data_IF_635780875902
#
_entry.id   IF_635780875902
#
_cell.length_a   1.000
_cell.length_b   1.000
_cell.length_c   1.000
_cell.angle_alpha   90.00
_cell.angle_beta   90.00
_cell.angle_gamma   90.00
#
_symmetry.space_group_name_H-M   'P 1'
#
loop_
_entity.id
_entity.type
_entity.pdbx_description
1 polymer ?
#
# COMPACT_ATOMS: atom_id res chain seq x y z
N UNK A 1 -18.23 4.16 21.54
CA UNK A 1 -17.61 4.97 21.29
C UNK A 1 -16.14 4.44 21.12
N UNK A 2 -14.95 3.95 21.84
CA UNK A 2 -13.62 3.68 21.48
C UNK A 2 -13.57 2.65 20.77
N UNK A 3 -14.77 1.72 20.19
CA UNK A 3 -14.43 0.73 18.94
C UNK A 3 -14.69 1.75 17.79
N UNK A 4 -15.27 1.81 17.77
CA UNK A 4 -15.94 2.86 16.40
C UNK A 4 -14.54 3.85 16.23
N UNK A 5 -14.16 4.56 17.09
CA UNK A 5 -12.70 5.43 17.23
C UNK A 5 -11.41 4.90 16.42
N UNK A 6 -11.79 3.19 17.06
CA UNK A 6 -10.32 2.21 16.54
C UNK A 6 -10.62 2.03 15.71
N UNK A 7 -12.17 1.46 14.78
CA UNK A 7 -12.26 1.39 13.68
C UNK A 7 -11.47 1.93 12.07
N UNK A 8 -12.27 3.38 12.83
CA UNK A 8 -12.05 5.02 12.40
C UNK A 8 -10.63 5.26 11.86
N UNK A 9 -9.99 4.83 13.04
CA UNK A 9 -7.96 5.36 13.37
C UNK A 9 -7.77 4.10 12.73
N UNK A 10 -7.83 2.80 12.49
CA UNK A 10 -7.68 1.87 11.70
C UNK A 10 -7.92 1.51 10.03
N UNK A 11 -8.84 2.25 9.71
CA UNK A 11 -9.72 2.65 8.01
C UNK A 11 -9.24 4.39 7.91
N UNK A 12 -8.59 4.78 8.82
CA UNK A 12 -9.04 6.81 8.68
C UNK A 12 -7.89 7.25 7.70
N UNK A 13 -7.29 6.32 7.59
CA UNK A 13 -5.61 6.91 6.52
C UNK A 13 -6.54 7.07 4.81
N UNK A 14 -7.61 7.49 4.80
CA UNK A 14 -7.97 7.86 3.36
C UNK A 14 -6.68 8.05 2.64
N UNK A 15 -6.27 9.20 3.41
CA UNK A 15 -5.00 10.07 2.66
C UNK A 15 -4.05 8.60 1.57
N UNK A 16 -4.12 7.79 2.20
CA UNK A 16 -3.24 6.50 1.48
C UNK A 16 -4.13 5.96 0.40
N UNK A 17 -4.91 6.33 0.24
CA UNK A 17 -6.29 5.60 -0.90
C UNK A 17 -6.06 6.51 -2.05
N UNK A 18 -6.41 7.81 -1.64
CA UNK A 18 -5.66 8.77 -2.31
C UNK A 18 -4.95 8.97 -3.52
N UNK A 19 -3.29 8.38 -2.74
CA UNK A 19 -2.07 8.23 -2.74
C UNK A 19 -2.06 7.05 -3.69
N UNK A 20 -2.49 6.22 -3.58
CA UNK A 20 -2.41 4.43 -4.14
C UNK A 20 -3.60 4.80 -5.13
N UNK A 21 -4.56 5.51 -5.08
CA UNK A 21 -5.18 5.38 -6.79
C UNK A 21 -3.97 6.18 -7.93
N UNK A 22 -3.67 7.41 -7.35
CA UNK A 22 -2.75 8.57 -7.55
C UNK A 22 -1.53 7.44 -8.11
N UNK A 23 -0.54 6.92 -7.54
CA UNK A 23 0.98 6.22 -8.31
C UNK A 23 -0.08 4.89 -9.20
N UNK A 24 -0.76 4.29 -8.64
CA UNK A 24 -1.41 3.39 -9.70
C UNK A 24 -1.76 4.15 -11.18
N UNK A 25 -2.39 4.82 -11.33
CA UNK A 25 -2.49 5.44 -12.31
C UNK A 25 -1.82 6.08 -13.01
N UNK A 26 -0.40 6.34 -12.27
CA UNK A 26 0.63 7.11 -12.87
C UNK A 26 1.01 6.02 -13.83
N UNK A 27 1.54 5.01 -12.80
CA UNK A 27 2.44 3.42 -12.96
C UNK A 27 1.76 2.81 -14.17
N UNK A 28 0.51 3.01 -14.16
CA UNK A 28 -0.42 2.67 -15.48
C UNK A 28 -0.52 3.75 -17.07
N UNK A 29 -0.36 4.80 -16.30
CA UNK A 29 -0.43 5.73 -17.60
C UNK A 29 0.54 5.95 -18.41
N UNK A 30 2.22 5.57 -17.17
CA UNK A 30 3.57 5.08 -18.03
C UNK A 30 3.48 4.22 -19.28
N UNK A 31 2.91 4.25 -20.25
CA UNK A 31 2.89 3.38 -21.59
C UNK A 31 4.50 3.00 -21.71
N UNK A 32 5.10 2.28 -21.13
CA UNK A 32 6.71 1.63 -21.53
C UNK A 32 6.15 0.89 -22.92
N UNK A 33 6.41 1.68 -24.13
CA UNK A 33 6.22 1.07 -25.66
C UNK A 33 7.63 0.30 -25.93
N UNK A 34 8.12 -0.81 -25.45
CA UNK A 34 9.63 -1.37 -25.58
C UNK A 34 9.29 -1.82 -27.26
N UNK A 35 9.72 -0.91 -27.71
CA UNK A 35 9.49 -0.89 -29.83
C UNK A 35 11.25 -1.56 -30.40
N UNK A 36 10.79 -2.76 -30.51
CA UNK A 36 11.79 -3.33 -31.07
C UNK A 36 12.25 -2.75 -32.61
N UNK A 37 13.40 -2.00 -32.56
CA UNK A 37 13.88 -1.18 -33.84
C UNK A 37 13.46 -2.13 -35.29
N UNK A 38 13.96 -3.65 -35.41
CA UNK A 38 13.94 -4.85 -36.31
C UNK A 38 12.05 -4.73 -36.64
N UNK A 39 11.17 -4.92 -35.20
CA UNK A 39 9.93 -5.17 -35.98
C UNK A 39 9.12 -3.39 -36.27
N UNK A 40 9.39 -2.75 -35.48
CA UNK A 40 9.59 -1.22 -36.52
C UNK A 40 9.87 -0.93 -38.19
N UNK A 41 11.12 -1.89 -38.54
CA UNK A 41 11.19 -1.73 -39.49
C UNK A 41 10.72 -2.35 -40.73
N UNK A 42 10.68 -4.14 -40.26
CA UNK A 42 10.09 -4.67 -40.76
C UNK A 42 8.35 -4.53 -41.33
N UNK A 43 7.86 -3.49 -40.14
CA UNK A 43 6.54 -3.29 -40.14
C UNK A 43 6.34 -1.91 -40.99
N UNK A 44 7.38 -0.97 -41.08
CA UNK A 44 7.23 0.09 -41.99
C UNK A 44 7.17 -0.39 -43.52
N UNK A 45 8.27 -1.37 -43.61
CA UNK A 45 8.35 -1.96 -44.85
C UNK A 45 7.36 -3.06 -45.52
N UNK A 46 6.69 -3.11 -44.71
CA UNK A 46 4.98 -3.96 -45.28
C UNK A 46 4.27 -3.44 -45.60
N UNK A 47 4.25 -1.84 -44.94
CA UNK A 47 3.08 -0.85 -45.58
C UNK A 47 3.58 0.00 -46.35
N UNK A 48 4.65 -0.11 -46.30
CA UNK A 48 5.16 1.31 -47.05
C UNK A 48 4.25 1.20 -48.92
N UNK A 49 3.90 0.39 -49.02
CA UNK A 49 3.32 -0.38 -50.31
C UNK A 49 1.87 0.59 -50.64
N UNK A 50 1.05 0.73 -48.83
CA UNK A 50 -0.39 1.11 -48.82
C UNK A 50 -0.06 2.57 -48.59
N UNK A 51 0.77 3.03 -48.02
CA UNK A 51 1.12 4.17 -47.83
C UNK A 51 1.38 5.08 -49.12
N UNK A 52 1.87 4.22 -50.16
CA UNK A 52 2.48 5.00 -51.74
C UNK A 52 1.53 5.27 -52.47
N UNK A 53 0.35 4.22 -51.93
CA UNK A 53 -1.18 4.17 -52.54
C UNK A 53 -1.51 5.15 -52.40
N UNK A 54 -1.69 5.84 -51.21
CA UNK A 54 -2.64 6.61 -50.80
C UNK A 54 -2.17 7.91 -50.61
N UNK A 55 -0.40 8.26 -50.56
CA UNK A 55 0.12 9.52 -51.32
C UNK A 55 -0.15 9.53 -52.76
N UNK A 56 -0.25 8.37 -53.80
CA UNK A 56 -0.15 8.73 -55.14
C UNK A 56 -1.76 8.88 -55.83
N UNK A 57 -2.62 8.72 -54.70
CA UNK A 57 -4.04 9.09 -54.84
C UNK A 57 -4.36 10.32 -54.40
N UNK A 58 -3.80 11.25 -53.07
CA UNK A 58 -3.99 12.09 -53.31
C UNK A 58 -3.06 13.60 -53.40
N UNK A 59 -1.89 13.03 -54.04
CA UNK A 59 -1.11 13.75 -53.65
C UNK A 59 -0.09 13.96 -55.31
N UNK A 60 -0.23 14.31 -56.55
CA UNK A 60 0.61 14.89 -57.84
C UNK A 60 2.16 14.81 -57.36
N UNK A 61 2.86 14.77 -58.29
CA UNK A 61 4.52 14.07 -58.47
C UNK A 61 4.68 15.93 -57.74
N UNK A 62 4.34 16.78 -58.15
CA UNK A 62 4.54 18.28 -58.36
C UNK A 62 4.32 18.75 -56.70
N UNK A 63 3.34 18.52 -56.62
CA UNK A 63 2.88 19.08 -54.92
C UNK A 63 3.27 18.44 -53.97
N UNK A 64 3.74 16.86 -54.29
CA UNK A 64 4.33 16.38 -53.39
C UNK A 64 5.81 16.88 -53.08
N UNK A 65 6.12 17.36 -54.05
CA UNK A 65 7.53 17.74 -54.39
C UNK A 65 7.55 19.36 -53.60
N UNK A 66 6.68 20.09 -54.14
CA UNK A 66 7.07 21.47 -53.51
C UNK A 66 6.29 21.45 -51.98
N UNK A 67 5.66 20.00 -51.26
CA UNK A 67 5.55 20.03 -49.75
C UNK A 67 6.70 19.72 -49.47
N UNK A 68 7.72 18.84 -49.66
CA UNK A 68 9.07 18.21 -49.55
C UNK A 68 9.88 19.19 -49.00
N UNK A 69 10.26 19.99 -50.54
CA UNK A 69 11.40 21.26 -50.60
C UNK A 69 11.23 22.08 -50.36
N UNK A 70 9.65 22.80 -50.09
CA UNK A 70 8.80 24.09 -49.24
C UNK A 70 9.51 25.07 -50.63
N UNK A 71 9.03 24.58 -51.36
CA UNK A 71 9.24 25.95 -53.11
C UNK A 71 8.41 25.10 -54.18
N UNK A 72 7.97 26.30 -54.81
CA UNK A 72 6.72 26.04 -55.99
C UNK A 72 7.64 25.86 -57.21
N UNK A 73 7.38 24.32 -57.60
CA UNK A 73 7.94 24.28 -58.27
C UNK A 73 7.59 24.72 -60.17
N UNK A 74 6.54 25.52 -60.06
CA UNK A 74 5.53 25.85 -61.53
C UNK A 74 6.28 27.60 -61.04
N UNK A 75 6.73 28.32 -60.46
CA UNK A 75 7.35 29.58 -60.46
C UNK A 75 8.42 29.44 -61.15
N UNK A 76 8.83 30.79 -61.86
CA UNK A 76 9.78 30.34 -63.10
C UNK A 76 11.58 30.58 -61.96
N UNK A 77 12.13 28.93 -61.94
CA UNK A 77 13.13 29.23 -61.48
C UNK A 77 14.27 29.44 -61.46
N UNK A 78 15.49 29.47 -60.42
CA UNK A 78 16.72 29.78 -61.15
C UNK A 78 17.32 28.24 -61.33
N UNK A 79 18.41 28.19 -62.30
CA UNK A 79 18.49 26.51 -62.51
C UNK A 79 18.71 25.89 -61.75
N UNK A 80 19.36 26.39 -60.21
CA UNK A 80 19.47 24.96 -59.47
C UNK A 80 18.28 24.67 -59.04
N UNK A 81 16.92 25.93 -58.80
CA UNK A 81 15.79 24.88 -58.26
C UNK A 81 14.89 23.90 -59.31
N UNK A 82 15.35 24.70 -60.58
CA UNK A 82 14.61 23.57 -61.47
C UNK A 82 15.42 22.04 -61.33
N UNK A 83 16.60 21.66 -61.30
CA UNK A 83 17.09 20.86 -61.07
C UNK A 83 16.51 19.82 -59.92
N UNK A 84 16.55 20.54 -58.66
CA UNK A 84 16.56 19.84 -57.53
C UNK A 84 14.44 19.46 -57.45
N UNK A 85 13.83 20.67 -58.34
CA UNK A 85 12.38 19.98 -58.29
C UNK A 85 12.38 19.09 -59.33
N UNK A 86 12.92 18.96 -60.43
CA UNK A 86 12.55 17.89 -61.23
C UNK A 86 13.79 16.37 -60.95
N UNK A 87 14.72 16.42 -59.88
CA UNK A 87 15.05 15.49 -59.35
C UNK A 87 14.02 14.65 -58.42
N UNK A 88 13.74 15.63 -58.00
CA UNK A 88 12.38 15.01 -56.76
C UNK A 88 11.40 14.69 -57.60
N UNK A 89 10.50 14.92 -58.64
CA UNK A 89 9.34 15.08 -59.15
C UNK A 89 9.75 13.58 -59.81
N UNK A 90 11.52 13.05 -60.56
CA UNK A 90 11.53 12.30 -61.61
C UNK A 90 11.57 10.92 -60.38
N UNK A 91 12.14 10.94 -58.74
CA UNK A 91 11.91 10.38 -57.72
C UNK A 91 10.80 9.58 -57.69
N UNK A 92 9.98 10.71 -57.38
CA UNK A 92 8.17 10.29 -56.77
C UNK A 92 7.79 9.51 -58.19
N UNK A 93 7.75 10.00 -59.04
CA UNK A 93 7.33 9.12 -60.34
C UNK A 93 7.62 7.82 -60.25
N UNK A 94 9.16 7.54 -60.00
CA UNK A 94 9.69 5.83 -60.00
C UNK A 94 9.41 5.42 -58.56
N UNK A 95 9.34 6.48 -57.73
CA UNK A 95 8.65 5.86 -56.34
C UNK A 95 6.77 5.20 -56.76
N UNK A 96 6.59 5.82 -57.62
CA UNK A 96 5.20 5.85 -57.67
C UNK A 96 4.49 4.63 -58.81
N UNK A 97 6.02 4.41 -59.79
CA UNK A 97 5.47 3.32 -60.69
C UNK A 97 6.38 2.07 -61.03
N UNK A 98 6.90 2.25 -59.90
CA UNK A 98 7.49 1.00 -59.63
C UNK A 98 7.64 0.33 -58.14
N UNK A 99 6.75 -0.57 -58.12
CA UNK A 99 6.98 -1.49 -56.30
C UNK A 99 7.85 -2.30 -56.02
N UNK A 100 8.79 -2.31 -56.95
CA UNK A 100 9.77 -3.43 -56.86
C UNK A 100 11.46 -1.94 -56.26
N UNK A 101 11.05 -1.18 -56.70
CA UNK A 101 12.14 0.48 -56.36
C UNK A 101 11.85 0.23 -55.07
N UNK A 102 10.61 0.28 -54.25
CA UNK A 102 10.21 0.89 -53.05
C UNK A 102 10.68 -0.34 -52.27
N UNK A 103 10.78 -1.57 -52.51
CA UNK A 103 11.29 -2.57 -51.92
C UNK A 103 12.76 -2.98 -51.30
N UNK A 104 13.29 -3.01 -52.51
CA UNK A 104 14.83 -2.55 -52.83
C UNK A 104 15.80 -1.51 -52.70
N UNK A 105 15.03 -0.06 -52.74
CA UNK A 105 15.70 1.18 -52.33
C UNK A 105 15.25 1.37 -50.92
N UNK A 106 14.21 1.55 -50.92
CA UNK A 106 13.29 1.14 -49.22
C UNK A 106 14.39 0.77 -48.26
N UNK A 107 14.90 -0.74 -48.55
CA UNK A 107 15.26 -1.32 -47.69
C UNK A 107 17.09 -0.39 -47.76
N UNK A 108 17.69 0.26 -48.30
CA UNK A 108 18.51 0.87 -48.28
C UNK A 108 18.32 1.98 -47.55
N UNK A 109 17.36 3.16 -48.39
CA UNK A 109 17.11 4.08 -47.21
C UNK A 109 17.11 3.46 -45.38
N UNK A 110 16.04 2.88 -45.34
CA UNK A 110 16.22 2.53 -44.11
C UNK A 110 17.07 1.53 -43.33
N UNK A 111 18.50 1.59 -44.29
CA UNK A 111 19.75 0.97 -43.45
C UNK A 111 20.17 2.01 -43.14
N UNK A 112 20.40 2.94 -43.86
CA UNK A 112 21.11 4.46 -43.50
C UNK A 112 20.34 5.29 -42.59
N UNK A 113 19.55 4.81 -41.81
CA UNK A 113 19.01 5.22 -40.85
C UNK A 113 19.85 4.48 -39.70
N UNK A 114 20.67 4.47 -39.18
CA UNK A 114 21.16 3.67 -37.82
C UNK A 114 20.13 3.93 -36.87
N UNK A 115 19.18 3.38 -36.63
CA UNK A 115 18.44 3.50 -34.88
C UNK A 115 19.70 1.93 -34.22
N UNK A 116 21.09 3.01 -33.79
CA UNK A 116 22.20 2.42 -33.45
C UNK A 116 22.04 2.33 -32.11
N UNK A 117 20.54 2.65 -31.29
CA UNK A 117 20.24 2.36 -29.72
C UNK A 117 19.08 1.34 -30.11
N UNK A 118 19.00 0.15 -29.34
CA UNK A 118 17.65 -0.33 -28.51
C UNK A 118 17.17 0.88 -28.04
N UNK A 119 15.84 1.54 -28.62
CA UNK A 119 15.86 2.77 -28.08
C UNK A 119 14.58 2.16 -27.93
N UNK A 120 14.38 1.91 -26.18
CA UNK A 120 13.22 1.87 -25.20
C UNK A 120 12.54 3.56 -25.40
N UNK A 121 11.46 3.52 -26.22
CA UNK A 121 10.71 4.96 -26.35
C UNK A 121 9.75 4.49 -25.09
N UNK A 122 9.99 5.72 -24.16
CA UNK A 122 9.34 5.46 -23.17
C UNK A 122 8.43 6.65 -23.45
N UNK A 123 6.84 6.43 -23.77
CA UNK A 123 6.04 7.61 -24.06
C UNK A 123 5.17 8.48 -22.31
N UNK A 124 6.02 9.24 -22.02
CA UNK A 124 5.75 9.79 -20.68
C UNK A 124 4.80 11.22 -20.46
N UNK A 125 3.48 10.86 -20.04
CA UNK A 125 2.68 12.19 -19.75
C UNK A 125 3.46 12.75 -19.10
N UNK A 126 3.86 14.64 -19.74
CA UNK A 126 4.28 15.49 -19.43
C UNK A 126 2.96 16.38 -18.61
N UNK A 127 2.73 15.97 -17.07
CA UNK A 127 1.69 16.81 -16.36
C UNK A 127 2.29 16.16 -14.84
N UNK A 128 3.51 15.71 -14.27
CA UNK A 128 2.82 14.85 -13.14
C UNK A 128 4.06 15.62 -11.54
N UNK A 129 4.28 16.84 -11.70
CA UNK A 129 4.93 17.85 -11.33
C UNK A 129 4.66 17.63 -9.94
N UNK A 130 2.71 17.68 -9.93
CA UNK A 130 1.87 18.24 -8.90
C UNK A 130 2.17 16.97 -8.02
N UNK A 131 1.76 15.91 -8.61
CA UNK A 131 1.37 14.63 -8.08
C UNK A 131 2.78 14.03 -7.33
N UNK A 132 3.75 14.19 -7.16
CA UNK A 132 5.19 14.24 -6.89
C UNK A 132 5.02 14.73 -5.24
N UNK A 133 4.72 15.87 -5.28
CA UNK A 133 4.28 16.72 -4.17
C UNK A 133 3.62 16.30 -3.71
N UNK A 134 2.52 15.97 -3.46
CA UNK A 134 1.16 15.00 -3.41
C UNK A 134 1.73 13.62 -2.39
N UNK A 135 2.34 13.23 -3.18
CA UNK A 135 2.87 11.64 -2.48
C UNK A 135 4.00 11.82 -1.45
N UNK A 136 4.78 12.97 -1.79
CA UNK A 136 5.52 13.47 -0.30
C UNK A 136 4.94 14.08 1.15
N UNK A 137 3.65 15.03 0.25
CA UNK A 137 3.08 15.68 1.78
C UNK A 137 2.23 13.87 2.42
N UNK A 138 1.55 13.47 1.41
CA UNK A 138 1.28 11.89 2.63
C UNK A 138 1.90 11.07 3.09
N UNK A 139 3.39 10.88 2.78
CA UNK A 139 4.23 10.53 3.11
C UNK A 139 4.76 10.93 4.60
N UNK A 140 5.14 11.99 4.67
CA UNK A 140 5.01 12.82 5.39
C UNK A 140 3.55 12.88 6.86
N UNK A 141 2.50 13.00 6.05
CA UNK A 141 1.13 12.52 6.92
C UNK A 141 1.58 11.08 7.56
N UNK A 142 1.57 10.17 6.81
CA UNK A 142 1.59 8.70 7.23
C UNK A 142 2.82 8.64 8.48
N UNK A 143 4.16 9.30 8.45
CA UNK A 143 5.45 8.86 9.57
C UNK A 143 4.40 9.63 10.50
N UNK A 144 4.31 11.14 10.29
CA UNK A 144 3.78 12.09 11.63
C UNK A 144 2.58 11.38 11.85
N UNK A 145 1.64 10.39 11.64
CA UNK A 145 0.12 9.87 11.96
C UNK A 145 1.20 8.37 13.44
N UNK A 146 2.55 8.00 12.42
CA UNK A 146 2.79 6.96 12.92
C UNK A 146 3.53 7.64 14.48
N UNK A 147 4.07 8.91 13.91
CA UNK A 147 4.98 9.73 15.14
C UNK A 147 4.09 9.62 16.84
N UNK A 148 3.16 10.21 16.25
CA UNK A 148 2.13 10.84 17.05
C UNK A 148 1.45 9.56 17.94
N UNK A 149 1.27 8.31 17.25
CA UNK A 149 0.86 7.17 17.58
C UNK A 149 1.96 6.99 18.81
N UNK A 150 3.22 7.05 18.32
CA UNK A 150 4.32 6.51 19.17
C UNK A 150 4.14 7.09 20.90
N UNK A 151 4.31 8.80 20.15
CA UNK A 151 4.48 9.24 21.70
C UNK A 151 3.46 9.58 22.80
N UNK A 152 2.17 9.44 21.75
CA UNK A 152 0.93 8.88 22.95
C UNK A 152 0.83 7.76 23.40
N UNK A 153 1.36 6.41 23.09
CA UNK A 153 2.05 5.50 23.51
C UNK A 153 2.94 5.68 24.76
N UNK A 154 4.29 6.28 24.83
CA UNK A 154 4.72 7.16 25.52
C UNK A 154 4.56 7.55 26.87
N UNK A 155 3.13 8.47 26.31
CA UNK A 155 2.54 9.32 27.27
C UNK A 155 2.00 8.44 28.10
N UNK A 156 0.93 7.58 27.85
CA UNK A 156 0.01 6.95 28.31
C UNK A 156 0.96 5.83 29.35
N UNK A 157 2.10 5.09 29.06
CA UNK A 157 3.14 4.30 30.16
C UNK A 157 3.32 5.61 30.83
N UNK A 158 3.95 6.70 30.26
CA UNK A 158 4.62 7.34 32.08
C UNK A 158 3.18 7.59 32.96
N UNK A 159 2.00 7.92 32.28
CA UNK A 159 0.78 8.19 33.10
C UNK A 159 0.59 7.22 34.30
N UNK A 160 0.24 5.66 33.30
CA UNK A 160 0.35 4.62 34.35
C UNK A 160 1.05 4.38 35.15
N UNK A 161 2.12 4.87 35.20
CA UNK A 161 3.65 4.39 35.90
C UNK A 161 3.39 5.54 37.44
N UNK A 162 2.78 7.05 36.06
CA UNK A 162 2.73 7.90 37.88
C UNK A 162 1.74 7.70 38.41
N UNK A 163 0.23 6.75 38.17
CA UNK A 163 -0.54 6.71 38.52
C UNK A 163 -0.11 5.34 39.99
N UNK A 164 0.79 4.99 39.78
CA UNK A 164 1.31 3.38 40.02
C UNK A 164 1.99 4.21 41.50
N UNK A 165 2.60 4.91 40.86
CA UNK A 165 3.38 5.58 42.53
C UNK A 165 2.78 6.53 43.13
N UNK A 166 1.75 7.06 42.94
CA UNK A 166 1.15 7.75 43.70
C UNK A 166 0.04 7.01 44.65
N UNK A 167 -0.46 5.99 44.15
CA UNK A 167 -1.64 4.59 44.60
C UNK A 167 -0.38 4.27 45.83
N UNK A 168 0.93 3.91 45.77
CA UNK A 168 2.00 3.70 46.33
C UNK A 168 2.11 4.79 48.01
N UNK A 169 1.91 5.87 47.64
CA UNK A 169 2.64 6.59 48.25
C UNK A 169 1.75 7.09 49.22
N UNK A 170 -0.07 7.05 48.72
CA UNK A 170 -1.29 7.26 49.52
C UNK A 170 -0.93 5.96 50.90
N UNK A 171 -1.16 4.39 50.44
CA UNK A 171 -0.95 3.71 51.29
C UNK A 171 -0.14 3.67 52.37
N UNK A 172 1.08 4.41 52.33
CA UNK A 172 2.28 4.54 53.32
C UNK A 172 1.42 6.21 54.40
N UNK A 173 0.86 6.58 53.86
CA UNK A 173 0.60 7.50 54.62
C UNK A 173 -0.75 6.75 55.95
N UNK A 174 -1.96 6.18 55.34
CA UNK A 174 -2.40 5.64 56.41
C UNK A 174 -2.57 4.66 57.41
N UNK A 175 -1.11 4.34 57.38
CA UNK A 175 -0.99 3.29 58.42
C UNK A 175 0.15 3.57 59.54
N UNK A 176 0.14 4.96 59.78
CA UNK A 176 0.72 5.21 61.05
C UNK A 176 0.12 5.55 62.35
N UNK A 177 -1.33 5.22 62.04
CA UNK A 177 -2.24 6.32 63.38
C UNK A 177 -3.01 5.02 64.18
N UNK A 178 -2.57 3.82 63.75
CA UNK A 178 -3.57 2.07 64.47
C UNK A 178 -2.79 1.50 64.73
N UNK A 179 -1.94 2.13 66.19
CA UNK A 179 -1.11 1.36 66.87
C UNK A 179 -1.15 1.38 68.38
N UNK A 180 -2.56 1.11 68.87
CA UNK A 180 -2.90 0.64 70.14
C UNK A 180 -4.54 0.03 70.30
N UNK A 181 -4.22 -1.51 70.70
CA UNK A 181 -5.29 -2.41 71.49
C UNK A 181 -6.10 -3.26 70.18
N UNK A 182 -5.33 -4.47 70.48
CA UNK A 182 -6.57 -5.70 70.26
C UNK A 182 -6.18 -6.85 69.87
N UNK A 183 -5.47 -7.64 71.12
CA UNK A 183 -5.35 -9.27 71.68
C UNK A 183 -6.21 -10.04 70.80
N UNK A 184 -5.62 -11.18 70.23
CA UNK A 184 -6.39 -12.86 70.55
C UNK A 184 -7.78 -12.89 69.81
N UNK A 185 -7.55 -13.57 68.76
CA UNK A 185 -8.60 -13.89 68.01
C UNK A 185 -7.74 -15.91 67.26
N UNK A 186 -7.92 -16.72 67.66
CA UNK A 186 -8.18 -17.79 66.88
C UNK A 186 -7.39 -18.43 65.79
N UNK A 187 -6.32 -19.05 66.05
CA UNK A 187 -5.53 -19.63 64.87
C UNK A 187 -6.09 -21.12 64.75
N UNK A 188 -7.61 -21.10 64.35
CA UNK A 188 -8.56 -22.20 64.30
C UNK A 188 -8.72 -22.33 62.32
N UNK A 189 -8.94 -21.28 61.51
CA UNK A 189 -9.43 -21.71 60.62
C UNK A 189 -8.50 -21.29 59.33
N UNK A 190 -7.39 -21.93 59.40
CA UNK A 190 -5.99 -21.87 58.31
C UNK A 190 -5.79 -22.83 57.62
N UNK A 191 -6.13 -24.32 57.57
CA UNK A 191 -6.15 -25.43 57.65
C UNK A 191 -7.69 -25.96 56.23
N UNK A 192 -8.03 -25.25 56.25
CA UNK A 192 -9.32 -25.76 55.38
C UNK A 192 -8.97 -25.09 53.61
N UNK A 193 -8.48 -24.32 53.94
CA UNK A 193 -7.54 -23.80 52.75
C UNK A 193 -6.28 -24.34 51.64
N UNK A 194 -6.53 -25.61 51.50
CA UNK A 194 -5.61 -26.33 50.75
C UNK A 194 -6.03 -27.11 49.92
N UNK A 195 -7.34 -27.90 50.27
CA UNK A 195 -7.98 -28.39 49.36
C UNK A 195 -8.68 -28.40 48.40
N UNK A 196 -9.02 -26.60 48.14
CA UNK A 196 -9.73 -25.68 46.96
C UNK A 196 -8.63 -25.54 45.73
N UNK A 197 -6.89 -25.64 46.03
CA UNK A 197 -5.84 -25.87 45.57
C UNK A 197 -6.23 -26.76 44.20
N UNK A 198 -6.52 -28.15 44.46
CA UNK A 198 -6.35 -29.10 43.73
C UNK A 198 -7.76 -29.34 42.34
N UNK A 199 -8.78 -28.28 42.48
CA UNK A 199 -9.79 -27.84 41.33
C UNK A 199 -9.41 -26.66 41.05
N UNK A 200 -8.32 -25.96 41.22
CA UNK A 200 -7.68 -25.13 40.28
C UNK A 200 -6.57 -25.87 39.60
N UNK A 201 -6.00 -26.79 40.60
CA UNK A 201 -4.44 -27.25 39.44
C UNK A 201 -5.46 -28.12 38.18
N UNK A 202 -6.59 -28.64 38.14
CA UNK A 202 -7.51 -29.17 37.44
C UNK A 202 -7.90 -28.02 36.39
N UNK A 203 -8.61 -27.24 36.43
CA UNK A 203 -8.68 -26.25 35.64
C UNK A 203 -7.54 -25.92 34.65
N UNK A 204 -6.12 -25.70 35.45
CA UNK A 204 -5.07 -24.78 34.90
C UNK A 204 -4.38 -26.34 34.13
N UNK A 205 -4.53 -27.40 34.36
CA UNK A 205 -4.12 -28.70 33.24
C UNK A 205 -5.23 -28.04 31.77
N UNK A 206 -6.43 -27.99 32.08
CA UNK A 206 -7.33 -28.34 30.84
C UNK A 206 -7.53 -26.60 30.06
N UNK A 207 -7.09 -25.92 31.21
CA UNK A 207 -6.20 -24.51 30.37
C UNK A 207 -4.64 -24.45 29.43
N UNK A 208 -4.13 -24.88 30.10
CA UNK A 208 -2.64 -25.49 29.44
C UNK A 208 -2.94 -25.98 27.91
N UNK A 209 -3.71 -26.74 28.02
CA UNK A 209 -3.46 -27.67 26.65
C UNK A 209 -4.19 -26.77 25.96
N UNK A 210 -5.09 -26.59 25.85
CA UNK A 210 -5.80 -25.57 25.32
C UNK A 210 -4.90 -24.16 24.57
N UNK A 211 -4.03 -23.81 25.73
CA UNK A 211 -3.71 -22.73 25.07
C UNK A 211 -2.06 -22.97 23.95
N UNK A 212 -1.88 -24.62 24.19
CA UNK A 212 -0.42 -24.94 23.69
C UNK A 212 -1.18 -25.38 22.19
N UNK A 213 -2.06 -25.77 21.85
CA UNK A 213 -3.08 -26.16 20.55
C UNK A 213 -3.32 -24.89 20.22
N UNK A 214 -3.56 -24.13 20.48
CA UNK A 214 -4.13 -22.31 19.92
C UNK A 214 -3.08 -22.20 19.21
N UNK A 215 -1.92 -22.28 20.13
CA UNK A 215 -0.81 -21.88 19.37
C UNK A 215 0.15 -22.27 18.48
N UNK A 216 -0.22 -23.66 18.16
CA UNK A 216 0.09 -24.25 16.89
C UNK A 216 -1.03 -24.12 15.55
N UNK A 217 -2.11 -23.95 15.91
CA UNK A 217 -3.00 -23.34 14.99
C UNK A 217 -2.55 -22.08 14.12
N UNK A 218 -2.14 -21.14 15.68
CA UNK A 218 -1.53 -19.76 15.19
C UNK A 218 0.05 -19.92 14.13
N UNK A 219 0.67 -20.53 14.19
CA UNK A 219 1.64 -20.69 13.66
C UNK A 219 1.38 -21.26 12.09
N UNK A 220 0.74 -22.25 12.22
CA UNK A 220 -0.15 -22.83 10.64
C UNK A 220 -0.66 -22.09 10.23
N UNK A 221 -1.19 -21.15 11.04
CA UNK A 221 -2.10 -19.80 10.25
C UNK A 221 -1.28 -19.01 9.46
N UNK A 222 -0.65 -18.26 10.20
CA UNK A 222 0.11 -17.48 9.87
C UNK A 222 1.33 -18.09 9.12
N UNK A 223 1.84 -19.07 8.99
CA UNK A 223 2.67 -19.73 7.85
C UNK A 223 1.67 -19.76 6.90
N UNK A 224 0.77 -20.21 6.81
CA UNK A 224 -0.13 -20.27 5.37
C UNK A 224 -0.50 -18.97 4.85
N UNK A 225 -0.89 -17.62 5.86
CA UNK A 225 -1.16 -16.68 5.27
C UNK A 225 0.53 -16.32 4.80
N UNK A 226 1.74 -16.58 4.94
CA UNK A 226 2.86 -16.11 4.46
C UNK A 226 3.22 -16.82 2.97
N UNK A 227 2.24 -17.93 2.42
CA UNK A 227 2.67 -19.04 1.13
C UNK A 227 2.12 -17.74 0.38
N UNK A 228 0.24 -17.41 1.18
CA UNK A 228 -0.66 -16.97 0.09
C UNK A 228 -0.09 -15.47 0.06
N UNK A 229 0.97 -14.46 0.84
CA UNK A 229 0.97 -13.53 0.79
C UNK A 229 2.52 -13.38 -0.12
N UNK A 230 3.23 -14.20 -0.22
CA UNK A 230 4.59 -14.54 -1.61
C UNK A 230 3.53 -14.46 -2.92
N UNK A 231 2.90 -15.57 -3.08
CA UNK A 231 1.98 -15.88 -4.38
C UNK A 231 1.39 -14.24 -4.65
N UNK A 232 0.79 -13.82 -3.91
CA UNK A 232 0.14 -12.55 -4.05
C UNK A 232 1.07 -11.51 -4.60
N UNK A 233 2.56 -11.27 -4.30
CA UNK A 233 3.55 -10.67 -4.50
C UNK A 233 3.89 -10.82 -6.05
N UNK A 234 4.39 -12.33 -6.35
CA UNK A 234 5.02 -12.84 -7.42
C UNK A 234 3.96 -13.37 -8.61
N UNK A 235 2.74 -13.61 -8.58
CA UNK A 235 1.74 -14.16 -9.89
C UNK A 235 1.13 -12.35 -9.89
N UNK A 236 1.09 -12.71 -11.22
CA UNK A 236 0.61 -11.85 -12.23
C UNK A 236 -1.01 -11.41 -11.53
N UNK A 237 -0.94 -10.47 -11.36
CA UNK A 237 -2.49 -9.80 -10.43
C UNK A 237 -3.20 -8.99 -10.99
N UNK A 238 -2.90 -8.08 -12.38
CA UNK A 238 -3.29 -7.43 -13.42
C UNK A 238 -2.42 -7.64 -14.86
N UNK A 239 -3.84 -7.17 -15.57
CA UNK A 239 -3.10 -7.31 -17.15
C UNK A 239 -3.72 -5.86 -17.87
N UNK A 240 -2.63 -5.78 -18.53
CA UNK A 240 -3.02 -4.69 -19.32
C UNK A 240 -3.68 -4.51 -20.73
N UNK A 241 -4.52 -4.54 -21.10
CA UNK A 241 -5.09 -4.45 -22.68
C UNK A 241 -5.36 -2.96 -23.14
N UNK A 242 -4.68 -2.91 -24.18
CA UNK A 242 -4.36 -1.44 -24.79
C UNK A 242 -5.38 -1.89 -26.07
N UNK A 243 -6.60 -1.07 -26.49
CA UNK A 243 -7.26 -1.56 -27.89
C UNK A 243 -7.89 0.47 -28.37
N UNK A 244 -8.40 0.23 -29.46
CA UNK A 244 -8.84 1.45 -30.36
C UNK A 244 -8.28 1.41 -31.72
N UNK A 245 -8.25 1.78 -32.40
CA UNK A 245 -7.19 2.17 -34.21
C UNK A 245 -5.62 2.16 -34.23
N UNK A 246 -5.31 3.11 -33.16
CA UNK A 246 -3.93 3.24 -32.88
C UNK A 246 -3.22 2.32 -32.57
N UNK A 247 -3.56 1.76 -31.52
CA UNK A 247 -3.54 0.15 -30.68
C UNK A 247 -3.20 -0.95 -31.72
N UNK A 248 -4.78 -1.27 -32.53
CA UNK A 248 -4.98 -2.14 -33.91
C UNK A 248 -3.88 -1.72 -34.91
N UNK A 249 -3.55 -0.37 -35.15
CA UNK A 249 -2.75 -0.16 -36.69
C UNK A 249 -1.64 -1.01 -36.02
N UNK A 250 -0.79 -0.07 -35.10
CA UNK A 250 0.66 -0.10 -34.02
C UNK A 250 1.16 -1.79 -34.15
N UNK A 251 -0.27 -2.85 -33.44
CA UNK A 251 -0.16 -3.87 -33.42
C UNK A 251 0.07 -4.62 -35.02
N UNK A 252 -0.44 -4.46 -36.28
CA UNK A 252 -0.70 -5.22 -37.63
C UNK A 252 0.59 -4.33 -37.99
N UNK A 253 0.73 -3.03 -37.70
CA UNK A 253 1.96 -2.96 -38.81
C UNK A 253 3.31 -2.79 -38.10
N UNK A 254 3.69 -2.85 -36.32
CA UNK A 254 4.86 -2.66 -35.85
C UNK A 254 4.93 -4.01 -35.26
N UNK A 255 4.26 -5.08 -35.08
CA UNK A 255 3.62 -6.20 -34.45
C UNK A 255 4.10 -5.76 -32.92
N UNK A 256 3.46 -4.47 -32.61
CA UNK A 256 3.91 -4.62 -31.01
C UNK A 256 2.40 -5.23 -30.08
N UNK A 257 2.73 -5.95 -29.45
CA UNK A 257 1.95 -6.62 -28.46
C UNK A 257 1.30 -5.73 -26.91
N UNK A 258 0.38 -5.14 -27.43
CA UNK A 258 -0.12 -4.42 -26.27
C UNK A 258 -0.79 -5.06 -25.04
N UNK A 259 -0.62 -6.33 -25.16
CA UNK A 259 -0.93 -7.39 -24.10
C UNK A 259 0.53 -7.65 -22.40
N UNK A 260 -0.05 -6.88 -21.72
CA UNK A 260 1.26 -7.26 -20.91
C UNK A 260 0.56 -7.48 -19.64
N UNK A 261 1.18 -8.48 -18.29
CA UNK A 261 0.65 -9.05 -17.78
C UNK A 261 1.50 -8.67 -16.60
N UNK A 262 0.89 -8.05 -15.17
CA UNK A 262 1.85 -7.77 -14.03
C UNK A 262 1.52 -8.30 -13.11
N UNK A 263 2.29 -8.59 -12.08
CA UNK A 263 2.68 -8.91 -10.99
C UNK A 263 2.84 -7.56 -9.66
N UNK A 264 2.53 -7.46 -8.19
CA UNK A 264 2.56 -6.47 -7.72
C UNK A 264 4.48 -6.24 -7.90
N UNK A 265 5.12 -7.31 -7.75
CA UNK A 265 6.42 -7.19 -8.00
C UNK A 265 6.74 -6.15 -9.11
N UNK A 266 6.29 -6.64 -10.50
CA UNK A 266 6.52 -6.13 -11.78
C UNK A 266 5.83 -4.87 -11.53
N UNK A 267 4.59 -4.60 -11.38
CA UNK A 267 4.02 -3.18 -11.36
C UNK A 267 5.20 -1.95 -10.44
N UNK A 268 5.80 -2.81 -9.46
CA UNK A 268 6.62 -1.79 -8.75
C UNK A 268 7.48 -1.12 -9.85
N UNK A 269 8.31 -2.14 -10.35
CA UNK A 269 8.71 -2.04 -11.72
C UNK A 269 8.77 -1.10 -12.34
N UNK A 270 8.07 -0.84 -13.16
CA UNK A 270 7.03 0.01 -13.78
C UNK A 270 7.08 1.32 -13.46
N UNK A 271 6.00 1.37 -11.86
CA UNK A 271 6.03 2.63 -11.58
C UNK A 271 7.37 3.38 -11.41
N UNK A 272 8.64 3.22 -11.44
CA UNK A 272 9.61 3.18 -11.29
C UNK A 272 11.11 3.65 -12.84
N UNK A 273 10.15 3.02 -13.86
CA UNK A 273 10.71 2.71 -15.23
C UNK A 273 11.07 4.36 -15.88
N UNK A 274 10.49 5.18 -15.96
CA UNK A 274 11.07 6.54 -16.37
C UNK A 274 11.70 6.92 -15.25
N UNK A 275 12.29 6.91 -14.26
CA UNK A 275 13.49 6.99 -13.63
C UNK A 275 13.06 8.67 -12.78
N UNK A 276 14.02 9.42 -12.73
CA UNK A 276 14.22 10.56 -11.69
C UNK A 276 13.41 10.69 -10.21
N UNK A 277 11.95 11.31 -10.36
CA UNK A 277 11.36 11.68 -9.17
C UNK A 277 10.00 10.26 -9.36
N UNK A 278 9.70 9.53 -10.56
CA UNK A 278 9.37 7.98 -10.33
C UNK A 278 10.03 7.27 -9.32
N UNK A 279 11.27 7.36 -9.08
CA UNK A 279 11.42 6.26 -8.54
C UNK A 279 11.32 6.58 -6.92
N UNK A 280 10.74 7.82 -6.60
CA UNK A 280 10.07 7.89 -5.03
C UNK A 280 8.58 6.98 -5.12
N UNK A 281 8.03 7.45 -5.91
CA UNK A 281 6.52 6.58 -6.45
C UNK A 281 6.94 5.03 -6.42
N UNK A 282 7.86 4.74 -6.94
CA UNK A 282 8.18 3.65 -7.03
C UNK A 282 8.75 2.28 -5.65
N UNK A 283 9.41 3.72 -4.90
CA UNK A 283 10.09 2.61 -3.59
C UNK A 283 8.65 2.86 -2.75
N UNK A 284 7.98 4.08 -2.79
CA UNK A 284 6.52 4.14 -2.45
C UNK A 284 5.38 2.63 -2.84
N UNK A 285 5.58 2.64 -3.44
CA UNK A 285 4.95 1.64 -4.21
C UNK A 285 4.96 0.30 -3.60
N UNK A 286 6.63 -0.26 -3.48
CA UNK A 286 7.32 -1.16 -3.02
C UNK A 286 7.28 -1.50 -1.68
N UNK A 287 7.38 -0.33 -1.26
CA UNK A 287 7.16 -0.10 0.61
C UNK A 287 5.46 -0.74 1.38
N UNK A 288 4.63 -0.21 0.13
CA UNK A 288 3.05 -0.52 0.56
C UNK A 288 2.31 -1.57 0.21
N UNK A 289 3.15 -1.80 -1.26
CA UNK A 289 2.48 -3.26 -1.89
C UNK A 289 3.35 -4.37 -1.45
N UNK A 290 4.47 -4.51 -1.26
CA UNK A 290 5.37 -5.60 -1.05
C UNK A 290 6.05 -5.57 0.26
N UNK A 291 7.14 -4.68 0.42
CA UNK A 291 7.90 -4.93 1.88
C UNK A 291 6.79 -4.93 3.01
N UNK A 292 6.11 -3.76 2.78
CA UNK A 292 4.60 -3.68 4.39
C UNK A 292 4.12 -5.11 4.89
N UNK A 293 3.47 -5.83 3.57
CA UNK A 293 2.82 -7.19 3.80
C UNK A 293 3.99 -7.98 4.55
N UNK A 294 5.16 -8.42 3.72
CA UNK A 294 5.72 -9.34 3.82
C UNK A 294 6.72 -8.89 5.23
N UNK A 295 7.07 -8.10 5.59
CA UNK A 295 7.81 -7.42 6.79
C UNK A 295 6.54 -7.70 8.09
N UNK A 296 5.87 -7.43 7.71
CA UNK A 296 4.48 -7.61 8.75
C UNK A 296 4.53 -8.80 8.97
N UNK A 297 4.14 -9.83 8.12
CA UNK A 297 3.98 -11.16 8.23
C UNK A 297 5.34 -11.99 8.71
N UNK A 298 6.04 -11.55 8.43
CA UNK A 298 7.85 -11.76 9.26
C UNK A 298 8.03 -11.89 10.49
N UNK A 299 7.14 -10.34 10.59
CA UNK A 299 7.18 -9.96 12.69
C UNK A 299 6.36 -11.07 13.10
N UNK A 300 5.26 -11.47 12.29
CA UNK A 300 3.64 -12.38 13.06
C UNK A 300 4.54 -13.69 13.25
N UNK A 301 5.37 -14.18 12.46
CA UNK A 301 5.95 -15.38 12.66
C UNK A 301 7.29 -15.79 13.64
N UNK A 302 8.06 -14.32 13.13
CA UNK A 302 8.70 -14.23 14.34
C UNK A 302 8.32 -14.26 15.89
N UNK A 303 7.44 -13.08 15.85
CA UNK A 303 6.64 -13.07 17.79
C UNK A 303 6.32 -14.57 18.28
N UNK A 304 5.88 -15.70 17.09
CA UNK A 304 5.10 -17.10 17.51
C UNK A 304 6.27 -17.76 17.48
N UNK A 305 7.38 -17.80 17.29
CA UNK A 305 8.36 -18.75 17.34
C UNK A 305 9.61 -18.39 18.32
N UNK A 306 9.81 -17.29 18.39
CA UNK A 306 10.91 -16.70 19.74
C UNK A 306 10.15 -16.68 20.59
N UNK A 307 10.57 -17.30 21.48
CA UNK A 307 10.64 -17.04 22.97
C UNK A 307 10.68 -15.52 23.75
N UNK A 308 10.10 -14.50 23.55
CA UNK A 308 10.64 -13.01 23.98
C UNK A 308 10.29 -12.53 25.18
N UNK A 309 11.02 -11.57 25.67
CA UNK A 309 11.11 -11.52 27.16
C UNK A 309 9.62 -10.26 26.74
N UNK A 310 8.62 -9.80 28.08
CA UNK A 310 7.75 -9.37 27.77
C UNK A 310 7.85 -7.43 26.98
N UNK A 311 9.07 -6.98 27.65
CA UNK A 311 9.07 -5.71 26.59
C UNK A 311 9.49 -6.19 25.26
N UNK A 312 10.27 -7.16 24.85
CA UNK A 312 10.49 -7.48 23.51
C UNK A 312 8.72 -7.89 22.51
N UNK A 313 8.42 -8.47 23.62
CA UNK A 313 7.15 -8.58 22.79
C UNK A 313 5.65 -7.27 22.74
N UNK A 314 5.97 -6.42 23.50
CA UNK A 314 5.55 -5.30 23.51
C UNK A 314 5.86 -4.57 22.39
N UNK A 315 7.05 -4.51 22.34
CA UNK A 315 7.62 -3.74 20.92
C UNK A 315 7.49 -4.34 19.30
N UNK A 316 7.58 -5.55 19.41
CA UNK A 316 6.69 -6.57 18.34
C UNK A 316 5.17 -5.79 17.73
N UNK A 317 4.66 -6.15 19.04
CA UNK A 317 3.16 -5.86 18.94
C UNK A 317 2.85 -4.64 18.36
N UNK A 318 3.74 -3.76 19.15
CA UNK A 318 3.25 -1.62 18.35
C UNK A 318 4.07 -1.95 17.28
N UNK A 319 5.30 -2.73 16.70
CA UNK A 319 5.78 -2.63 15.24
C UNK A 319 4.78 -3.21 14.89
N UNK A 320 4.48 -4.65 15.02
CA UNK A 320 3.27 -4.55 13.78
C UNK A 320 1.80 -4.16 13.56
N UNK A 321 1.66 -3.49 14.59
CA UNK A 321 0.16 -2.67 14.44
C UNK A 321 0.69 -1.34 13.84
N UNK A 322 2.30 -0.92 13.96
CA UNK A 322 2.52 0.52 13.22
C UNK A 322 2.46 0.11 11.94
N UNK A 323 2.96 -1.33 11.18
CA UNK A 323 3.15 -1.31 9.78
C UNK A 323 2.24 -2.14 9.04
N UNK A 324 0.93 -2.06 10.34
CA UNK A 324 -0.52 -2.02 9.47
C UNK A 324 -0.72 -0.84 9.07
N UNK A 325 -0.46 0.37 9.07
CA UNK A 325 -0.24 1.24 8.60
C UNK A 325 0.35 1.52 7.03
N UNK A 326 0.86 0.48 7.19
CA UNK A 326 1.77 0.43 5.66
C UNK A 326 1.90 -0.87 4.90
N UNK A 327 0.89 -1.70 5.20
CA UNK A 327 -0.04 -2.88 4.73
C UNK A 327 -1.18 -2.11 3.63
N UNK A 328 -0.91 -2.19 2.59
CA UNK A 328 -2.14 -0.72 1.72
C UNK A 328 -2.86 -1.94 0.98
N UNK A 329 -2.91 -3.57 1.21
CA UNK A 329 -3.68 -4.11 0.22
C UNK A 329 -5.38 -3.91 0.10
N UNK A 330 -5.86 -3.65 1.26
CA UNK A 330 -7.70 -3.42 0.81
C UNK A 330 -7.25 -1.97 0.43
N UNK A 331 -6.46 -0.92 0.36
CA UNK A 331 -6.88 0.08 -0.45
C UNK A 331 -6.48 -0.15 -1.55
N UNK A 332 -5.24 -0.70 -2.15
CA UNK A 332 -4.88 -0.94 -3.74
C UNK A 332 -6.13 -1.75 -3.84
N UNK A 333 -6.97 -2.68 -3.84
CA UNK A 333 -7.91 -3.51 -4.33
C UNK A 333 -8.89 -2.49 -4.63
N UNK A 334 -9.35 -1.95 -3.76
CA UNK A 334 -10.20 -0.60 -4.24
C UNK A 334 -10.02 0.72 -4.84
N UNK A 335 -8.41 1.08 -5.14
CA UNK A 335 -7.92 1.77 -5.91
C UNK A 335 -7.64 1.44 -7.72
N UNK A 336 -7.09 0.18 -7.55
CA UNK A 336 -7.31 -0.69 -8.75
C UNK A 336 -8.52 -0.70 -9.76
N UNK A 337 -9.78 -1.26 -8.64
CA UNK A 337 -11.47 -1.35 -8.60
C UNK A 337 -11.34 0.41 -9.56
N UNK A 338 -11.12 1.19 -8.66
CA UNK A 338 -11.25 2.91 -9.52
C UNK A 338 -10.97 3.35 -10.58
N UNK A 339 -9.80 2.60 -11.09
CA UNK A 339 -8.85 2.74 -11.94
C UNK A 339 -9.27 1.83 -13.43
N UNK A 340 -9.53 0.52 -12.94
CA UNK A 340 -10.11 -0.03 -14.18
C UNK A 340 -11.69 0.41 -14.29
N UNK A 341 -12.31 1.21 -13.17
CA UNK A 341 -13.47 2.42 -14.03
C UNK A 341 -13.30 2.85 -14.85
N UNK A 342 -12.23 3.83 -14.68
CA UNK A 342 -11.82 5.35 -14.87
C UNK A 342 -11.18 5.35 -15.97
N UNK A 343 -9.93 4.55 -16.33
CA UNK A 343 -9.12 4.39 -17.49
C UNK A 343 -9.76 4.50 -18.86
N UNK A 344 -10.42 3.49 -19.14
CA UNK A 344 -10.95 3.63 -20.15
C UNK A 344 -11.69 5.44 -20.09
N UNK A 345 -12.77 5.51 -19.72
CA UNK A 345 -13.12 6.78 -19.95
C UNK A 345 -12.07 8.10 -20.29
N UNK A 346 -10.94 8.31 -19.40
CA UNK A 346 -9.94 8.96 -19.67
C UNK A 346 -9.17 8.52 -20.57
N UNK A 347 -8.52 7.60 -21.19
CA UNK A 347 -7.64 7.28 -22.38
C UNK A 347 -8.83 7.79 -23.65
N UNK A 348 -10.14 7.12 -23.72
CA UNK A 348 -11.18 7.97 -24.98
C UNK A 348 -10.94 9.10 -25.12
N UNK A 349 -11.20 9.94 -24.05
CA UNK A 349 -11.08 11.35 -24.18
C UNK A 349 -9.47 11.90 -24.72
N UNK A 350 -8.92 11.68 -24.26
CA UNK A 350 -7.65 12.23 -25.14
C UNK A 350 -6.92 12.56 -26.36
N UNK A 351 -7.75 11.45 -27.14
CA UNK A 351 -7.50 11.81 -28.43
C UNK A 351 -8.68 11.12 -29.12
N UNK A 352 -9.61 12.41 -29.50
CA UNK A 352 -10.73 12.46 -30.10
C UNK A 352 -10.07 13.05 -31.84
N UNK A 353 -10.24 11.72 -32.54
CA UNK A 353 -10.30 11.82 -33.82
C UNK A 353 -11.51 11.31 -35.02
N UNK A 354 -11.71 11.96 -35.57
CA UNK A 354 -12.87 11.35 -36.63
C UNK A 354 -12.85 9.94 -37.53
N UNK A 355 -11.22 10.33 -37.92
CA UNK A 355 -10.38 9.18 -38.49
C UNK A 355 -10.47 7.45 -37.93
N UNK A 356 -10.40 7.76 -36.88
CA UNK A 356 -10.48 6.44 -36.36
C UNK A 356 -11.56 5.67 -36.05
N UNK A 357 -12.82 6.58 -36.34
CA UNK A 357 -13.68 5.66 -37.10
C UNK A 357 -14.04 4.66 -38.48
N UNK A 358 -12.89 4.75 -38.93
CA UNK A 358 -12.92 4.45 -40.30
C UNK A 358 -11.63 3.24 -39.68
N UNK A 359 -11.04 2.83 -38.87
CA UNK A 359 -10.14 2.24 -38.52
C UNK A 359 -10.85 0.52 -37.49
N UNK A 360 -11.84 1.64 -36.70
CA UNK A 360 -12.34 0.47 -35.65
C UNK A 360 -13.95 1.00 -35.41
N UNK A 361 -14.52 -0.07 -35.57
CA UNK A 361 -16.14 0.00 -35.51
C UNK A 361 -16.98 0.75 -34.14
N UNK A 362 -16.01 0.77 -33.45
CA UNK A 362 -16.22 1.75 -31.79
C UNK A 362 -15.97 3.09 -32.01
N UNK A 363 -15.53 2.96 -32.97
CA UNK A 363 -14.58 4.73 -33.17
C UNK A 363 -13.66 5.22 -32.49
N UNK A 364 -13.18 4.01 -31.56
CA UNK A 364 -12.28 4.90 -30.09
C UNK A 364 -10.75 4.56 -30.96
N UNK A 365 -9.71 5.65 -30.61
CA UNK A 365 -8.42 6.13 -31.03
C UNK A 365 -7.40 4.96 -29.87
N UNK A 366 -8.13 5.24 -28.96
CA UNK A 366 -7.27 4.73 -27.99
C UNK A 366 -8.02 4.42 -26.12
N UNK A 367 -8.08 3.19 -26.17
CA UNK A 367 -8.41 2.95 -25.06
C UNK A 367 -7.73 1.71 -24.21
N UNK A 368 -7.42 2.32 -22.73
CA UNK A 368 -6.50 1.67 -22.16
C UNK A 368 -7.19 0.83 -21.11
N UNK A 369 -7.67 -0.62 -21.07
CA UNK A 369 -8.18 -1.50 -20.02
C UNK A 369 -6.95 -2.23 -19.17
N UNK A 370 -7.00 -1.90 -17.97
CA UNK A 370 -6.93 -2.76 -16.95
C UNK A 370 -7.39 -3.46 -16.01
N UNK A 371 -7.39 -5.37 -16.62
CA UNK A 371 -7.97 -5.92 -16.15
C UNK A 371 -7.59 -6.64 -14.86
N UNK A 372 -8.20 -7.08 -14.07
CA UNK A 372 -7.46 -7.78 -12.75
C UNK A 372 -7.97 -9.40 -13.28
N UNK A 373 -6.49 -10.08 -13.14
CA UNK A 373 -6.69 -11.80 -13.01
C UNK A 373 -7.42 -11.87 -12.10
N UNK A 374 -7.44 -13.57 -12.04
CA UNK A 374 -8.34 -14.22 -11.16
C UNK A 374 -7.48 -14.31 -9.79
N UNK A 375 -5.98 -13.99 -10.34
CA UNK A 375 -5.20 -14.13 -8.62
C UNK A 375 -5.24 -13.06 -7.93
N UNK A 376 -5.54 -11.94 -8.22
CA UNK A 376 -6.23 -10.46 -7.68
C UNK A 376 -6.88 -11.62 -6.53
N UNK A 377 -7.80 -12.47 -5.96
CA UNK A 377 -8.08 -12.77 -4.83
C UNK A 377 -7.36 -13.49 -3.97
N UNK A 378 -6.29 -13.73 -4.15
CA UNK A 378 -4.78 -13.94 -3.66
C UNK A 378 -4.73 -12.42 -2.81
N UNK A 379 -4.06 -11.55 -3.47
CA UNK A 379 -4.06 -9.71 -2.74
C UNK A 379 -5.42 -10.10 -2.04
N UNK A 380 -6.30 -9.77 -2.10
CA UNK A 380 -7.51 -9.30 -0.86
C UNK A 380 -7.56 -10.51 -0.12
N UNK A 381 -7.98 -11.80 -0.31
CA UNK A 381 -7.71 -13.01 1.19
C UNK A 381 -6.43 -13.20 1.61
N UNK A 382 -4.89 -12.91 1.00
CA UNK A 382 -4.27 -12.40 1.44
C UNK A 382 -4.11 -11.58 2.47
N UNK A 383 -4.90 -10.05 1.95
CA UNK A 383 -4.71 -9.38 3.02
C UNK A 383 -5.76 -9.21 4.43
N UNK A 384 -6.91 -9.97 4.09
CA UNK A 384 -7.91 -10.10 5.11
C UNK A 384 -7.17 -11.30 6.00
N UNK A 385 -6.27 -12.36 5.99
CA UNK A 385 -6.20 -13.29 6.83
C UNK A 385 -4.68 -12.17 7.30
N UNK A 386 -3.62 -11.24 6.76
CA UNK A 386 -2.72 -10.83 7.57
C UNK A 386 -3.58 -10.04 8.52
N UNK A 387 -4.69 -9.35 8.31
CA UNK A 387 -5.08 -7.84 9.36
C UNK A 387 -5.90 -9.60 10.12
N UNK A 388 -6.49 -10.24 9.93
CA UNK A 388 -6.99 -11.14 10.75
C UNK A 388 -5.58 -11.78 11.64
N UNK A 389 -4.55 -12.32 11.26
CA UNK A 389 -3.62 -12.45 12.14
C UNK A 389 -2.95 -11.49 13.03
N UNK A 390 -2.89 -10.70 12.42
CA UNK A 390 -2.33 -9.25 13.08
C UNK A 390 -3.48 -8.83 14.84
N UNK A 391 -4.43 -8.86 14.37
CA UNK A 391 -5.91 -9.18 15.32
C UNK A 391 -5.48 -10.11 16.43
N UNK A 392 -5.55 -11.41 15.81
CA UNK A 392 -5.50 -12.16 16.82
C UNK A 392 -4.56 -12.59 17.80
N UNK A 393 -2.66 -11.89 17.11
CA UNK A 393 -1.52 -12.26 17.42
C UNK A 393 -1.64 -11.29 18.79
N UNK A 394 -2.16 -9.78 18.10
CA UNK A 394 -2.40 -8.69 19.30
C UNK A 394 -3.41 -8.92 20.79
N UNK A 395 -4.02 -9.35 20.10
CA UNK A 395 -5.68 -9.83 21.46
C UNK A 395 -4.70 -10.82 22.57
N UNK A 396 -4.26 -12.55 21.88
CA UNK A 396 -3.48 -13.15 22.71
C UNK A 396 -2.71 -12.62 23.03
N UNK A 397 -1.47 -12.17 22.53
CA UNK A 397 -0.26 -10.92 22.92
C UNK A 397 -0.84 -10.14 24.49
N UNK A 398 -1.77 -9.48 24.32
CA UNK A 398 -2.15 -8.82 25.26
C UNK A 398 -2.38 -9.58 26.67
N UNK A 399 -3.83 -10.95 26.23
CA UNK A 399 -3.86 -11.47 27.27
C UNK A 399 -2.77 -12.31 27.92
N UNK A 400 -2.02 -12.69 27.13
CA UNK A 400 -0.63 -13.07 28.12
C UNK A 400 -0.02 -11.87 28.43
N UNK A 401 0.22 -10.78 28.11
CA UNK A 401 0.48 -10.16 29.32
C UNK A 401 -0.20 -9.26 30.35
N UNK A 402 -1.39 -9.32 30.56
CA UNK A 402 -2.06 -8.31 31.14
C UNK A 402 -1.64 -9.00 32.93
N UNK A 403 -0.84 -8.46 33.80
CA UNK A 403 -0.58 -8.02 34.79
C UNK A 403 -1.99 -8.07 36.02
N UNK A 404 -2.81 -7.80 35.61
CA UNK A 404 -3.82 -7.42 36.13
C UNK A 404 -5.03 -8.60 36.41
N UNK A 405 -4.55 -9.74 35.69
CA UNK A 405 -5.47 -10.96 35.70
C UNK A 405 -5.00 -12.10 36.74
N UNK A 406 -3.44 -11.84 36.74
CA UNK A 406 -2.58 -12.55 37.86
C UNK A 406 -2.18 -11.74 38.98
N UNK A 407 -2.87 -11.14 39.72
CA UNK A 407 -2.96 -11.02 40.99
C UNK A 407 -1.72 -11.75 41.83
N UNK A 408 -0.46 -11.46 41.87
CA UNK A 408 0.72 -12.44 42.27
C UNK A 408 1.03 -13.69 41.87
N UNK A 409 0.69 -14.26 40.85
CA UNK A 409 0.88 -15.41 40.29
C UNK A 409 1.46 -15.60 38.98
N UNK A 410 3.07 -15.14 38.96
CA UNK A 410 3.78 -14.90 37.70
C UNK A 410 3.08 -15.62 37.00
N UNK A 411 3.10 -14.92 35.40
CA UNK A 411 3.20 -15.22 33.82
C UNK A 411 4.23 -16.32 33.81
N UNK A 412 4.13 -16.76 32.44
CA UNK A 412 4.72 -17.95 31.87
C UNK A 412 6.58 -17.39 31.42
N UNK A 413 6.74 -15.90 32.09
CA UNK A 413 8.12 -15.29 32.04
C UNK A 413 8.47 -15.83 33.49
N UNK A 414 8.94 -17.19 33.06
CA UNK A 414 9.20 -17.68 34.83
C UNK A 414 10.61 -17.11 35.71
N UNK A 415 10.73 -16.48 36.86
CA UNK A 415 11.89 -16.22 37.43
C UNK A 415 12.44 -17.07 37.87
N UNK A 416 12.40 -18.34 37.74
CA UNK A 416 13.24 -19.70 37.83
C UNK A 416 14.60 -19.79 36.82
N UNK A 417 14.97 -18.88 36.96
CA UNK A 417 16.94 -19.67 36.62
C UNK A 417 17.52 -19.35 38.01
N UNK A 418 16.30 -19.62 39.00
CA UNK A 418 17.34 -19.89 40.53
C UNK A 418 17.38 -21.44 40.24
N UNK A 419 18.57 -21.73 39.91
CA UNK A 419 19.01 -23.51 39.85
C UNK A 419 19.11 -23.92 41.33
N UNK A 420 18.40 -24.86 41.20
CA UNK A 420 17.79 -26.01 42.59
C UNK A 420 18.79 -26.49 43.53
N UNK A 421 19.99 -25.62 43.53
CA UNK A 421 20.71 -25.51 45.35
C UNK A 421 21.33 -24.18 46.12
N UNK A 422 20.95 -23.35 45.31
CA UNK A 422 21.03 -22.13 46.71
C UNK A 422 19.74 -21.27 46.83
N UNK A 423 18.90 -21.68 46.77
CA UNK A 423 17.20 -20.64 47.13
C UNK A 423 17.19 -20.97 48.68
N UNK A 424 17.59 -20.85 50.01
CA UNK A 424 18.25 -21.28 51.27
C UNK A 424 17.84 -19.73 51.90
N UNK A 425 18.08 -18.60 51.21
CA UNK A 425 18.71 -17.26 51.57
C UNK A 425 18.06 -16.32 51.07
N UNK A 426 16.67 -16.47 49.84
CA UNK A 426 15.70 -15.62 49.20
C UNK A 426 14.85 -15.52 50.44
N UNK A 427 15.14 -14.17 51.05
CA UNK A 427 14.71 -13.72 52.08
C UNK A 427 13.22 -12.69 52.05
N UNK A 428 12.68 -13.55 51.17
CA UNK A 428 11.30 -13.07 50.78
C UNK A 428 10.48 -12.56 51.91
N UNK A 429 10.73 -11.79 52.61
CA UNK A 429 10.39 -11.21 53.54
C UNK A 429 8.77 -10.48 53.20
N UNK A 430 7.52 -11.38 53.28
CA UNK A 430 6.42 -11.49 52.94
C UNK A 430 6.47 -10.75 54.08
N UNK A 431 5.78 -9.75 54.03
CA UNK A 431 4.93 -8.56 54.59
C UNK A 431 3.48 -8.45 54.41
N UNK A 432 2.87 -9.87 55.86
CA UNK A 432 1.70 -9.97 55.98
C UNK A 432 1.11 -8.40 56.54
N UNK A 433 0.32 -7.98 55.18
CA UNK A 433 -0.43 -6.63 55.60
C UNK A 433 -1.58 -7.97 56.35
N UNK A 434 -2.22 -7.57 57.37
CA UNK A 434 -3.13 -8.16 57.69
C UNK A 434 -4.51 -7.34 57.42
N UNK A 435 -5.22 -7.45 56.21
CA UNK A 435 -6.28 -7.37 56.22
C UNK A 435 -7.70 -7.52 57.38
N UNK A 436 -7.70 -6.50 57.94
CA UNK A 436 -8.66 -6.56 58.78
C UNK A 436 -9.64 -4.67 58.47
N UNK A 437 -10.76 -4.86 58.10
CA UNK A 437 -11.07 -3.69 57.49
C UNK A 437 -12.73 -3.67 57.18
N UNK A 438 -13.53 -3.68 57.95
CA UNK A 438 -15.01 -3.82 57.41
C UNK A 438 -15.11 -2.86 56.56
N UNK A 439 -16.36 -2.83 55.34
CA UNK A 439 -16.92 -2.21 54.99
C UNK A 439 -17.98 -1.75 55.02
N UNK A 440 -17.31 -0.25 55.18
CA UNK A 440 -18.56 0.93 55.01
C UNK A 440 -18.89 1.39 54.22
N UNK A 441 -20.03 1.72 54.37
CA UNK A 441 -20.84 2.35 52.76
C UNK A 441 -20.62 3.67 52.27
N UNK A 442 -20.02 3.62 51.58
CA UNK A 442 -19.86 5.01 50.54
C UNK A 442 -20.70 5.88 50.47
N UNK A 443 -20.89 6.94 51.39
CA UNK A 443 -21.63 8.36 50.89
C UNK A 443 -21.57 9.10 50.02
N UNK A 444 -22.19 9.21 48.86
CA UNK A 444 -22.05 10.25 47.89
C UNK A 444 -22.33 11.28 48.67
N UNK A 445 -21.08 12.15 48.50
CA UNK A 445 -20.90 13.65 48.55
C UNK A 445 -21.02 14.11 47.50
N UNK A 446 -22.12 14.73 47.15
CA UNK A 446 -22.39 15.73 45.69
C UNK A 446 -21.79 17.18 46.07
N UNK A 447 -20.57 17.39 45.13
CA UNK A 447 -20.37 18.97 45.06
C UNK A 447 -20.17 19.33 43.70
N UNK A 448 -20.84 20.25 43.71
CA UNK A 448 -21.17 21.14 42.02
C UNK A 448 -19.72 21.56 41.50
N UNK A 449 -19.88 22.08 40.21
CA UNK A 449 -19.44 22.78 39.45
C UNK A 449 -17.74 22.85 39.27
N UNK A 450 -17.58 22.91 37.98
CA UNK A 450 -17.18 23.57 36.88
C UNK A 450 -17.15 22.90 35.75
N UNK A 451 -18.31 23.26 34.72
CA UNK A 451 -18.55 23.36 33.12
C UNK A 451 -18.77 24.45 32.60
N UNK A 452 -17.89 25.22 32.49
CA UNK A 452 -17.87 26.55 31.56
C UNK A 452 -16.94 26.84 30.50
N UNK A 453 -16.05 26.39 30.37
CA UNK A 453 -15.03 26.75 29.31
C UNK A 453 -14.64 25.81 28.29
N UNK A 454 -15.56 24.91 27.73
CA UNK A 454 -15.28 24.07 26.69
C UNK A 454 -16.40 24.02 25.73
N UNK A 455 -17.47 24.64 25.93
CA UNK A 455 -18.61 24.82 24.51
C UNK A 455 -18.71 25.99 24.14
N UNK A 456 -17.71 27.09 24.19
CA UNK A 456 -17.66 28.23 23.85
C UNK A 456 -16.64 28.04 21.92
N UNK A 457 -15.76 26.99 21.95
CA UNK A 457 -14.75 27.06 20.70
C UNK A 457 -15.14 26.10 19.67
N UNK A 458 -16.49 25.27 19.91
CA UNK A 458 -17.20 24.00 19.36
C UNK A 458 -18.38 25.60 17.98
N UNK A 459 -19.12 26.32 18.93
CA UNK A 459 -19.88 27.35 17.95
C UNK A 459 -19.51 27.79 17.04
N UNK A 460 -18.27 27.97 17.09
CA UNK A 460 -17.80 29.20 15.76
C UNK A 460 -17.15 28.69 14.60
N UNK A 461 -17.16 27.20 14.40
CA UNK A 461 -16.51 26.70 13.42
C UNK A 461 -18.20 26.61 12.56
N UNK A 462 -18.97 25.97 13.27
CA UNK A 462 -20.01 25.41 12.43
C UNK A 462 -21.15 26.71 11.84
N UNK A 463 -20.68 28.14 12.43
CA UNK A 463 -21.36 29.50 11.68
C UNK A 463 -20.84 29.48 10.51
N UNK A 464 -19.40 29.06 9.98
CA UNK A 464 -18.94 29.50 9.04
C UNK A 464 -18.91 28.73 7.73
N UNK A 465 -19.41 27.90 7.66
CA UNK A 465 -20.12 27.17 6.69
C UNK A 465 -21.79 26.98 5.99
N UNK A 466 -21.98 27.69 6.94
CA UNK A 466 -23.75 27.93 6.46
C UNK A 466 -23.51 29.15 5.46
N UNK A 467 -22.68 30.15 5.53
CA UNK A 467 -22.82 31.33 4.54
C UNK A 467 -22.40 30.82 2.77
N UNK A 468 -21.86 30.14 2.84
CA UNK A 468 -20.90 29.82 1.74
C UNK A 468 -22.06 28.77 0.30
N UNK A 469 -23.42 28.48 0.86
CA UNK A 469 -24.06 27.67 0.00
C UNK A 469 -25.30 28.63 -0.52
N UNK A 470 -24.84 30.26 -0.88
CA UNK A 470 -26.42 30.60 -1.52
C UNK A 470 -25.69 31.36 -2.65
N UNK A 471 -24.76 31.01 -2.94
CA UNK A 471 -24.12 32.46 -4.41
C UNK A 471 -22.99 31.01 -4.73
N UNK A 472 -23.91 30.00 -5.58
CA UNK A 472 -23.59 29.58 -7.00
C UNK A 472 -24.07 29.19 -7.64
#
# INVERSE_FOLDING_TARGET
>A
TYHVLFWLSSLGKWSLADVFVVCIMIGVLNLDLVLDPESIKAGLLGELPMAVSYVKKNYTPEKLCETFIHKHCDSKPKFLEKLECKACTTFVNYMYNDPEFMHKEGKNILKGIHTSGSGDGTLRIVGLSGIYLFCVAVLLSLVMGVWIDYYDHKARVYNADKRRSLALSSSSMDGADMMESGQNKSIGEKVRSCCDDMKLLSARLQGSFFSGFSYILLIIFTGGTATIVYHAITEDTMERVVKGAIAKLAHEILDVSWYKPYSLWSLVKVTGAAGGADNLLMSTVAVFLVFGPAVRNGLLIITQIIPMTASAHLFFANTIRALGAFCAWEVFVVAGFMVMLQMPSITNTIIERSECKEVEDDGKCLDVEYNFTKEIWMVVVGGFFLVFASFVTTRIAFSALNPYHDGDLGGPYCCCSCSSLSCKRCNCRRRRVEEGGEVLPLVMSDSPEDNSEQDALLTSEVQQENEQETLE
#
